data_IF_777821098241
#
_entry.id   IF_777821098241
#
_cell.length_a   1.000
_cell.length_b   1.000
_cell.length_c   1.000
_cell.angle_alpha   90.00
_cell.angle_beta   90.00
_cell.angle_gamma   90.00
#
_symmetry.space_group_name_H-M   'P 1'
#
loop_
_entity.id
_entity.type
_entity.pdbx_description
1 polymer ?
#
# COMPACT_ATOMS: atom_id res chain seq x y z
N UNK A 1 22.61 -10.19 -9.52
CA UNK A 1 22.94 -8.98 -8.96
C UNK A 1 24.38 -8.52 -7.96
N UNK A 2 24.42 -9.08 -6.96
CA UNK A 2 25.80 -8.94 -5.87
C UNK A 2 26.96 -9.60 -6.86
N UNK A 3 27.22 -10.02 -7.19
CA UNK A 3 28.42 -10.72 -8.14
C UNK A 3 29.03 -9.98 -9.39
N UNK A 4 28.04 -8.97 -10.14
CA UNK A 4 28.10 -8.28 -11.54
C UNK A 4 28.05 -6.59 -10.47
N UNK A 5 27.34 -6.57 -9.30
CA UNK A 5 27.74 -4.94 -8.76
C UNK A 5 28.76 -4.97 -7.74
N UNK A 6 29.61 -6.01 -7.50
CA UNK A 6 31.23 -6.24 -6.38
C UNK A 6 30.79 -6.06 -5.76
N UNK A 7 29.38 -6.10 -4.74
CA UNK A 7 29.09 -6.11 -3.19
C UNK A 7 28.72 -7.25 -2.79
N UNK A 8 29.14 -7.69 -1.63
CA UNK A 8 29.25 -8.56 -0.78
C UNK A 8 27.57 -9.31 -0.40
N UNK A 9 27.25 -10.24 -0.81
CA UNK A 9 25.46 -10.87 -0.03
C UNK A 9 25.35 -10.16 1.02
N UNK A 10 25.74 -10.33 2.12
CA UNK A 10 25.67 -10.03 3.46
C UNK A 10 25.10 -8.51 3.21
N UNK A 11 25.76 -7.52 2.63
CA UNK A 11 25.58 -6.01 2.86
C UNK A 11 23.90 -5.82 1.81
N UNK A 12 24.09 -6.88 1.07
CA UNK A 12 22.46 -6.29 0.31
C UNK A 12 21.55 -6.98 1.41
N UNK A 13 21.53 -7.83 1.99
CA UNK A 13 20.45 -8.42 3.15
C UNK A 13 20.80 -7.80 4.18
N UNK A 14 21.35 -6.88 4.85
CA UNK A 14 21.86 -5.92 5.93
C UNK A 14 20.73 -4.83 5.56
N UNK A 15 21.00 -4.29 4.45
CA UNK A 15 20.51 -2.82 4.07
C UNK A 15 18.78 -3.18 3.86
N UNK A 16 18.79 -4.57 3.37
CA UNK A 16 17.08 -4.82 2.89
C UNK A 16 16.44 -5.05 4.50
N UNK A 17 16.84 -5.57 5.56
CA UNK A 17 16.21 -5.96 6.41
C UNK A 17 16.65 -4.29 7.33
N UNK A 18 17.53 -3.95 7.21
CA UNK A 18 17.31 -2.48 7.63
C UNK A 18 16.35 -1.35 7.23
N UNK A 19 16.14 -1.21 6.22
CA UNK A 19 15.27 -0.97 5.02
C UNK A 19 13.73 -0.91 5.48
N UNK A 20 13.39 -2.79 5.98
CA UNK A 20 12.28 -3.05 6.40
C UNK A 20 11.84 -2.52 7.71
N UNK A 21 13.07 -2.27 8.72
CA UNK A 21 12.83 -2.15 9.88
C UNK A 21 12.69 -0.26 9.95
N UNK A 22 12.92 0.42 8.91
CA UNK A 22 12.86 1.87 8.95
C UNK A 22 11.68 2.48 7.83
N UNK A 23 10.77 1.44 7.64
CA UNK A 23 9.23 1.49 6.97
C UNK A 23 8.56 2.33 8.49
N UNK A 24 8.86 3.30 8.65
CA UNK A 24 7.84 4.21 9.35
C UNK A 24 6.58 4.39 8.80
N UNK A 25 5.95 4.27 8.87
CA UNK A 25 4.72 4.73 8.05
C UNK A 25 4.71 5.98 7.80
N UNK A 26 4.51 6.84 6.60
CA UNK A 26 4.48 7.65 6.45
C UNK A 26 3.57 8.55 6.73
N UNK A 27 3.42 9.47 6.61
CA UNK A 27 1.89 10.54 6.85
C UNK A 27 0.64 10.18 5.75
N UNK A 28 1.77 10.17 4.77
CA UNK A 28 1.20 10.13 3.34
C UNK A 28 0.42 8.81 3.30
N UNK A 29 0.72 7.89 3.83
CA UNK A 29 0.12 6.17 3.75
C UNK A 29 -1.37 6.33 4.46
N UNK A 30 -0.46 6.61 5.65
CA UNK A 30 -1.71 6.88 7.04
C UNK A 30 -3.28 7.97 6.13
N UNK A 31 -2.78 9.01 5.60
CA UNK A 31 -3.85 9.27 4.93
C UNK A 31 -4.33 8.39 3.89
N UNK A 32 -3.31 7.83 3.04
CA UNK A 32 -4.18 6.68 2.40
C UNK A 32 -5.32 6.25 2.66
N UNK A 33 -4.64 5.07 4.04
CA UNK A 33 -5.09 4.32 4.56
C UNK A 33 -6.78 4.84 5.05
N UNK A 34 -6.99 6.19 4.88
CA UNK A 34 -8.02 6.41 5.81
C UNK A 34 -8.92 7.06 4.56
N UNK A 35 -8.42 7.55 3.28
CA UNK A 35 -9.39 7.83 2.26
C UNK A 35 -10.02 6.59 2.18
N UNK A 36 -9.15 5.10 1.71
CA UNK A 36 -9.99 3.92 1.41
C UNK A 36 -10.80 3.50 2.61
N UNK A 37 -10.58 3.77 3.42
CA UNK A 37 -11.47 3.21 4.51
C UNK A 37 -12.92 4.30 3.95
N UNK A 38 -12.55 5.58 3.90
CA UNK A 38 -13.59 6.42 3.81
C UNK A 38 -14.74 6.16 2.89
N UNK A 39 -13.88 5.94 1.36
CA UNK A 39 -14.49 5.76 -0.12
C UNK A 39 -15.37 4.24 0.73
N UNK A 40 -14.57 3.50 1.26
CA UNK A 40 -15.51 2.24 1.51
C UNK A 40 -16.65 2.11 2.21
N UNK A 41 -16.71 2.85 3.08
CA UNK A 41 -17.95 3.00 3.87
C UNK A 41 -18.70 3.86 3.12
N UNK A 42 -18.65 5.01 2.54
CA UNK A 42 -19.10 5.58 2.20
C UNK A 42 -20.23 5.11 0.46
N UNK A 43 -19.41 4.12 0.07
CA UNK A 43 -20.15 2.81 -0.86
C UNK A 43 -21.04 1.90 -0.07
N UNK A 44 -21.47 2.21 0.92
CA UNK A 44 -22.14 1.13 2.29
C UNK A 44 -21.55 -0.12 1.90
N UNK A 45 -19.80 -0.67 1.79
CA UNK A 45 -19.26 -1.48 1.64
C UNK A 45 -19.18 -2.25 0.72
N UNK A 46 -20.08 -1.73 -0.57
CA UNK A 46 -20.23 -2.56 -1.63
C UNK A 46 -18.84 -2.35 -2.43
N UNK A 47 -17.85 -1.46 -2.45
CA UNK A 47 -16.72 -0.74 -3.65
C UNK A 47 -15.45 -1.60 -2.76
N UNK A 48 -15.15 -2.94 -3.86
CA UNK A 48 -13.85 -3.54 -4.50
C UNK A 48 -12.91 -2.51 -4.53
N UNK A 49 -11.58 -3.36 -4.75
CA UNK A 49 -10.61 -2.63 -5.53
C UNK A 49 -10.94 -1.69 -6.54
N UNK A 50 -11.44 -2.14 -7.28
CA UNK A 50 -11.61 -1.48 -8.78
C UNK A 50 -12.07 -0.41 -8.54
N UNK A 51 -13.40 -0.59 -7.72
CA UNK A 51 -14.27 0.57 -7.66
C UNK A 51 -13.59 2.18 -6.76
N UNK A 52 -13.01 1.22 -5.62
CA UNK A 52 -11.90 2.46 -5.02
C UNK A 52 -11.27 3.22 -5.70
N UNK A 53 -10.31 2.12 -6.46
CA UNK A 53 -8.91 2.90 -7.78
C UNK A 53 -9.93 4.06 -8.09
N UNK A 54 -11.25 3.85 -8.75
CA UNK A 54 -11.79 4.98 -9.65
C UNK A 54 -12.02 6.12 -8.60
N UNK A 55 -12.61 6.11 -7.93
CA UNK A 55 -12.93 7.38 -6.68
C UNK A 55 -11.55 8.07 -5.89
N UNK A 56 -10.37 6.63 -5.83
CA UNK A 56 -9.10 7.94 -5.62
C UNK A 56 -8.40 8.40 -6.69
N UNK A 57 -8.60 7.81 -8.11
CA UNK A 57 -8.26 8.82 -9.39
C UNK A 57 -9.04 10.21 -9.55
N UNK A 58 -10.13 10.19 -9.27
CA UNK A 58 -11.05 11.58 -9.15
C UNK A 58 -9.92 12.36 -7.92
N UNK A 59 -9.70 11.82 -6.73
CA UNK A 59 -9.06 12.78 -6.21
C UNK A 59 -7.79 12.89 -6.42
N UNK A 60 -7.08 12.80 -7.56
CA UNK A 60 -5.93 12.78 -8.39
C UNK A 60 -4.50 11.55 -7.24
N UNK A 61 -5.54 10.49 -6.72
CA UNK A 61 -3.98 9.80 -5.88
C UNK A 61 -4.06 8.80 -7.10
N UNK A 62 -3.00 8.28 -7.39
CA UNK A 62 -2.64 6.89 -8.34
C UNK A 62 -1.45 6.42 -7.52
N UNK A 63 -3.01 4.71 -6.74
CA UNK A 63 -2.59 4.04 -5.91
C UNK A 63 -2.67 2.61 -7.60
N UNK A 64 -1.58 1.90 -6.98
CA UNK A 64 -1.92 0.48 -7.33
C UNK A 64 -3.30 -0.17 -7.57
N UNK A 65 -4.00 -1.18 -7.90
CA UNK A 65 -4.79 -1.93 -7.33
C UNK A 65 -4.57 -3.15 -5.74
N UNK A 66 -3.46 -3.66 -6.40
CA UNK A 66 -2.37 -4.43 -5.42
C UNK A 66 -2.17 -3.43 -3.79
N UNK A 67 -2.29 -2.16 -4.00
CA UNK A 67 -1.38 -1.42 -2.63
C UNK A 67 -3.17 -1.34 -2.27
N UNK A 68 -3.99 -1.15 -2.65
CA UNK A 68 -5.52 -1.03 -2.70
C UNK A 68 -6.21 -2.17 -1.76
N UNK A 69 -5.99 -3.51 -2.15
CA UNK A 69 -6.15 -5.11 -1.82
C UNK A 69 -5.25 -4.92 -0.51
N UNK A 70 -4.12 -4.93 -0.30
CA UNK A 70 -3.22 -4.96 1.36
C UNK A 70 -3.73 -4.17 2.03
N UNK A 71 -4.30 -3.05 1.86
CA UNK A 71 -5.04 -1.97 2.69
C UNK A 71 -6.02 -2.99 3.32
N UNK A 72 -6.87 -2.87 2.18
CA UNK A 72 -8.54 -3.53 2.52
C UNK A 72 -8.34 -4.84 3.42
N UNK A 73 -7.14 -6.09 2.86
CA UNK A 73 -7.01 -7.00 3.91
C UNK A 73 -6.28 -6.91 5.54
N UNK A 74 -5.56 -5.02 5.11
CA UNK A 74 -5.22 -5.15 6.94
C UNK A 74 -6.11 -4.52 7.93
N UNK A 75 -7.31 -4.14 7.34
CA UNK A 75 -8.66 -3.34 7.77
C UNK A 75 -9.68 -3.91 7.55
N UNK A 76 -9.64 -5.59 7.45
CA UNK A 76 -10.74 -6.60 7.09
C UNK A 76 -12.27 -5.93 6.26
N UNK A 77 -11.91 -5.10 5.15
CA UNK A 77 -12.87 -4.55 4.51
C UNK A 77 -12.83 -5.27 3.29
N UNK A 78 -14.20 -6.11 3.06
CA UNK A 78 -15.14 -7.31 2.36
C UNK A 78 -15.92 -6.70 2.04
N UNK A 79 -16.07 -6.18 0.62
CA UNK A 79 -17.17 -5.88 -0.30
C UNK A 79 -17.97 -7.33 -0.04
N UNK A 80 -19.24 -6.62 -0.03
CA UNK A 80 -20.17 -7.20 -0.73
C UNK A 80 -20.97 -7.73 -1.92
#
# INVERSE_FOLDING_TARGET
MCKLLKVPRSLVYYHINKRAESNKISKEEIQLENEIIDIFRKSRNNYGTRKIKKELEKKKIKVSRRKIGRIMEKYSLISN
#
